data_IF_812919744864
#
_entry.id   IF_812919744864
#
_cell.length_a   1.000
_cell.length_b   1.000
_cell.length_c   1.000
_cell.angle_alpha   90.00
_cell.angle_beta   90.00
_cell.angle_gamma   90.00
#
_symmetry.space_group_name_H-M   'P 1'
#
loop_
_entity.id
_entity.type
_entity.pdbx_description
1 polymer ?
#
# COMPACT_ATOMS: atom_id res chain seq x y z
N UNK A 1 -2.87 -14.98 -10.28
CA UNK A 1 -4.41 -14.11 -10.61
C UNK A 1 -3.16 -12.11 -10.89
N UNK A 2 -3.39 -11.54 -12.35
CA UNK A 2 -3.38 -10.59 -12.37
C UNK A 2 -4.11 -9.53 -11.65
N UNK A 3 -5.53 -9.56 -11.63
CA UNK A 3 -6.63 -8.62 -10.59
C UNK A 3 -6.88 -10.04 -9.44
N UNK A 4 -7.01 -9.22 -8.63
CA UNK A 4 -7.94 -9.52 -7.47
C UNK A 4 -9.45 -8.41 -7.38
N UNK A 5 -10.53 -9.14 -7.16
CA UNK A 5 -11.58 -8.54 -6.51
C UNK A 5 -11.22 -7.87 -5.41
N UNK A 6 -12.14 -6.39 -4.73
CA UNK A 6 -12.22 -5.82 -3.80
C UNK A 6 -10.45 -4.77 -3.57
N UNK A 7 -9.75 -5.27 -4.98
CA UNK A 7 -8.62 -4.33 -4.77
C UNK A 7 -8.56 -3.29 -5.31
N UNK A 8 -9.20 -2.87 -6.50
CA UNK A 8 -9.55 -1.55 -7.20
C UNK A 8 -10.66 -0.13 -5.80
N UNK A 9 -11.50 -1.09 -5.28
CA UNK A 9 -12.32 -0.49 -4.20
C UNK A 9 -11.39 0.01 -3.25
N UNK A 10 -10.33 -0.88 -2.98
CA UNK A 10 -9.51 -0.32 -1.67
C UNK A 10 -8.64 0.73 -2.08
N UNK A 11 -8.22 0.54 -3.45
CA UNK A 11 -7.77 1.30 -4.24
C UNK A 11 -8.39 3.06 -4.33
N UNK A 12 -9.45 3.07 -4.76
CA UNK A 12 -10.20 4.37 -4.84
C UNK A 12 -10.96 4.67 -3.14
N UNK A 13 -10.72 4.15 -2.21
CA UNK A 13 -11.07 4.58 -0.97
C UNK A 13 -9.83 4.95 -0.68
N UNK A 14 -8.42 4.95 -0.53
CA UNK A 14 -7.28 4.99 0.02
C UNK A 14 -6.89 6.32 -1.12
N UNK A 15 -7.15 6.16 -2.43
CA UNK A 15 -6.84 7.66 -2.73
C UNK A 15 -7.93 8.48 -2.58
N UNK A 16 -9.13 8.60 -2.14
CA UNK A 16 -10.18 9.52 -1.60
C UNK A 16 -9.36 9.88 -0.43
N UNK A 17 -9.29 9.21 0.34
CA UNK A 17 -8.63 9.63 1.71
C UNK A 17 -7.80 10.53 1.61
N UNK A 18 -6.40 10.00 0.21
CA UNK A 18 -5.30 11.32 0.19
C UNK A 18 -5.55 12.50 -0.54
N UNK A 19 -6.96 12.69 -1.18
CA UNK A 19 -7.34 13.90 -1.99
C UNK A 19 -7.63 14.82 -0.64
N UNK A 20 -8.42 14.03 0.11
CA UNK A 20 -9.19 14.93 1.23
C UNK A 20 -8.26 15.25 2.08
N UNK A 21 -7.23 14.64 2.15
CA UNK A 21 -6.01 15.32 2.80
C UNK A 21 -5.15 16.30 2.48
N UNK A 22 -4.78 15.62 0.89
CA UNK A 22 -4.23 16.60 0.02
C UNK A 22 -5.12 18.41 -0.08
N UNK A 23 -6.14 18.38 0.02
CA UNK A 23 -7.28 19.71 0.23
C UNK A 23 -7.02 20.70 1.68
N UNK A 24 -7.02 19.65 2.55
CA UNK A 24 -6.78 20.26 4.19
C UNK A 24 -5.21 20.65 4.24
N UNK A 25 -4.34 19.69 3.52
CA UNK A 25 -3.06 19.52 3.89
C UNK A 25 -2.42 21.63 2.74
N UNK A 26 -2.66 21.62 1.91
CA UNK A 26 -2.78 22.89 0.99
C UNK A 26 -3.00 24.17 2.11
N UNK A 27 -3.68 24.65 3.26
CA UNK A 27 -3.80 25.66 4.13
C UNK A 27 -2.88 25.34 5.33
N UNK A 28 -1.81 24.37 5.47
CA UNK A 28 -1.17 24.32 6.55
C UNK A 28 0.27 23.71 6.58
N UNK A 29 1.57 24.39 6.64
CA UNK A 29 2.62 24.20 6.43
C UNK A 29 3.05 22.69 7.00
N UNK A 30 2.72 21.71 6.72
CA UNK A 30 2.68 20.75 7.27
C UNK A 30 2.85 18.88 6.84
N UNK A 31 3.52 18.47 7.35
CA UNK A 31 3.65 17.34 6.33
C UNK A 31 2.88 16.03 6.72
N UNK A 32 1.71 15.42 5.58
CA UNK A 32 0.91 13.99 6.27
C UNK A 32 1.32 13.01 5.70
N UNK A 33 1.20 12.05 7.15
CA UNK A 33 1.23 10.29 6.50
C UNK A 33 0.20 9.97 6.44
N UNK A 34 -0.09 9.17 5.47
CA UNK A 34 -0.99 8.52 4.94
C UNK A 34 -1.01 6.71 5.20
N UNK A 35 -1.34 5.86 6.14
CA UNK A 35 -1.11 4.33 6.21
C UNK A 35 -2.11 4.00 5.25
N UNK A 36 -2.17 3.00 4.53
CA UNK A 36 -2.46 2.14 3.87
C UNK A 36 -2.31 0.48 3.62
N UNK A 37 -2.97 0.47 3.80
CA UNK A 37 -3.07 -1.31 4.27
C UNK A 37 -2.69 -2.30 2.92
N UNK A 38 -2.42 -3.44 3.05
CA UNK A 38 -1.85 -3.88 1.94
C UNK A 38 -1.17 -5.14 2.70
N UNK A 39 -0.64 -5.37 4.01
CA UNK A 39 -0.39 -6.75 4.81
C UNK A 39 1.16 -6.60 4.25
N UNK A 40 1.61 -7.33 3.30
CA UNK A 40 3.05 -7.52 3.32
C UNK A 40 3.46 -7.24 2.06
N UNK A 41 2.59 -6.53 1.18
CA UNK A 41 2.85 -6.18 -0.03
C UNK A 41 2.16 -4.76 -0.80
N UNK A 42 2.54 -4.09 -1.22
CA UNK A 42 2.68 -2.29 -1.43
C UNK A 42 1.26 -2.21 -2.56
N UNK A 43 1.07 -3.13 -2.97
CA UNK A 43 -0.02 -2.77 -4.31
C UNK A 43 -1.09 -1.60 -4.00
N UNK A 44 -1.89 -1.45 -3.28
CA UNK A 44 -2.52 -0.73 -3.04
C UNK A 44 -2.46 0.51 -2.21
N UNK A 45 -0.70 1.00 -1.84
CA UNK A 45 -0.23 1.89 -1.78
C UNK A 45 0.24 2.22 -2.34
N UNK A 46 0.91 1.88 -3.69
CA UNK A 46 1.53 2.30 -4.70
C UNK A 46 0.75 2.87 -5.39
N UNK A 47 -0.82 2.40 -6.15
CA UNK A 47 -1.27 2.66 -6.84
C UNK A 47 -2.47 4.37 -6.18
N UNK A 48 -3.04 3.64 -5.28
CA UNK A 48 -3.24 5.18 -4.70
C UNK A 48 -2.52 6.40 -4.18
N UNK A 49 -1.29 5.78 -3.96
CA UNK A 49 -0.10 7.10 -3.56
C UNK A 49 0.55 7.58 -4.72
N UNK A 50 0.08 6.95 -6.25
CA UNK A 50 -0.07 7.62 -6.88
C UNK A 50 -1.01 8.16 -7.89
N UNK A 51 -2.14 7.95 -7.56
CA UNK A 51 -3.10 8.53 -8.15
C UNK A 51 -3.43 9.65 -7.24
N UNK A 52 -3.72 9.60 -6.07
CA UNK A 52 -3.25 10.85 -5.13
C UNK A 52 -2.57 11.73 -5.30
N UNK A 53 -1.89 11.50 -6.14
CA UNK A 53 -0.38 12.76 -6.06
C UNK A 53 0.41 12.75 -4.49
N UNK A 54 0.78 11.59 -3.92
CA UNK A 54 1.72 11.48 -2.81
C UNK A 54 3.03 11.80 -3.38
N UNK A 55 3.84 12.44 -2.44
CA UNK A 55 5.37 13.18 -2.74
C UNK A 55 6.27 11.81 -2.71
N UNK A 56 5.79 11.12 -1.27
CA UNK A 56 6.81 9.98 -1.23
C UNK A 56 5.87 8.55 -0.80
N UNK A 57 6.61 7.35 -1.61
CA UNK A 57 5.77 6.29 -1.55
C UNK A 57 6.55 5.19 -0.68
N UNK A 58 6.18 4.70 0.46
CA UNK A 58 6.90 3.80 1.23
C UNK A 58 6.13 2.31 1.39
N UNK A 59 6.70 1.60 0.61
CA UNK A 59 6.67 0.24 0.41
C UNK A 59 7.15 -0.94 0.93
N UNK A 60 6.43 -2.61 1.65
CA UNK A 60 7.29 -3.24 2.30
C UNK A 60 8.45 -4.07 1.00
N UNK A 61 8.36 -3.51 0.10
CA UNK A 61 9.48 -4.03 -1.26
C UNK A 61 10.80 -3.43 -1.22
N UNK A 62 10.55 -2.27 -0.75
CA UNK A 62 11.40 -1.09 -0.71
C UNK A 62 11.92 -0.80 0.57
N UNK A 63 12.92 -1.53 1.46
CA UNK A 63 13.04 -1.08 3.02
C UNK A 63 13.62 0.55 2.46
N UNK A 64 13.18 1.10 3.21
CA UNK A 64 13.39 3.18 3.27
C UNK A 64 14.65 3.67 4.30
N UNK A 65 14.88 4.34 3.46
CA UNK A 65 15.65 5.25 4.59
C UNK A 65 15.30 6.44 4.95
N UNK A 66 14.95 6.52 6.69
CA UNK A 66 14.71 7.64 6.68
C UNK A 66 15.28 9.27 7.09
N UNK A 67 16.15 8.99 6.41
CA UNK A 67 17.34 10.37 6.08
C UNK A 67 16.76 10.93 4.68
N UNK A 68 16.89 9.87 3.82
CA UNK A 68 16.40 9.78 2.69
C UNK A 68 14.90 10.58 2.36
N UNK A 69 13.76 10.07 3.17
CA UNK A 69 12.26 10.65 3.17
C UNK A 69 12.83 12.10 3.94
N UNK A 70 13.32 12.55 5.21
CA UNK A 70 13.40 13.77 5.83
C UNK A 70 14.31 14.42 4.67
N UNK A 71 15.77 14.03 3.45
CA UNK A 71 16.33 14.89 2.32
C UNK A 71 14.75 15.43 1.70
N UNK A 72 14.24 15.00 1.09
CA UNK A 72 12.86 14.98 0.22
C UNK A 72 12.10 16.12 0.77
N UNK A 73 11.72 15.51 2.36
CA UNK A 73 10.85 16.67 2.45
C UNK A 73 11.37 18.15 2.97
N UNK A 74 12.41 18.43 3.11
CA UNK A 74 13.40 19.84 3.18
C UNK A 74 13.48 20.35 1.99
N UNK A 75 13.83 19.57 1.04
CA UNK A 75 13.65 20.02 -0.28
C UNK A 75 13.21 20.49 -1.13
N UNK A 76 11.62 19.87 -1.08
CA UNK A 76 9.91 20.61 -1.32
C UNK A 76 9.65 21.73 -0.68
N UNK A 77 9.82 21.76 0.71
CA UNK A 77 9.84 22.88 1.51
C UNK A 77 10.99 23.98 1.36
N UNK A 78 12.35 23.42 0.70
CA UNK A 78 13.40 24.56 0.19
C UNK A 78 12.71 25.13 -1.40
N UNK A 79 12.33 24.17 -2.07
CA UNK A 79 11.51 24.65 -3.58
C UNK A 79 10.21 25.35 -2.93
N UNK A 80 9.57 25.79 -1.80
CA UNK A 80 8.39 26.79 -1.55
C UNK A 80 7.11 26.15 -1.49
N UNK A 81 7.12 24.60 -1.78
CA UNK A 81 5.90 23.44 -1.07
C UNK A 81 5.45 23.72 0.23
N UNK A 82 3.98 24.06 0.54
CA UNK A 82 4.04 24.57 1.57
C UNK A 82 3.13 23.22 2.23
N UNK A 83 3.39 21.98 1.80
CA UNK A 83 3.18 20.81 2.59
C UNK A 83 3.87 19.75 1.80
N UNK A 84 4.11 18.04 2.02
CA UNK A 84 4.31 17.34 1.67
C UNK A 84 3.14 15.94 2.17
N UNK A 85 3.18 15.14 1.18
CA UNK A 85 2.19 13.93 1.42
C UNK A 85 3.27 12.44 1.48
N UNK A 86 3.16 11.70 2.20
CA UNK A 86 3.36 10.09 2.26
C UNK A 86 2.32 9.29 2.44
N UNK A 87 2.70 8.91 1.55
CA UNK A 87 1.24 7.36 1.62
C UNK A 87 2.84 5.81 2.05
N UNK A 88 2.19 5.42 3.04
CA UNK A 88 3.00 4.07 3.90
C UNK A 88 1.79 3.44 3.71
N UNK A 89 3.01 2.17 2.78
CA UNK A 89 2.41 0.89 3.60
C UNK A 89 2.43 0.65 4.78
N UNK A 90 1.60 -0.25 5.29
CA UNK A 90 1.55 -1.13 7.32
C UNK A 90 2.13 -1.93 6.85
N UNK A 91 2.65 -2.85 5.92
CA UNK A 91 4.22 -3.41 6.11
C UNK A 91 5.81 -2.97 5.80
N UNK A 92 5.40 -1.27 5.47
CA UNK A 92 6.85 -0.87 5.49
C UNK A 92 7.92 -1.20 6.47
N UNK A 93 9.40 -1.04 5.98
CA UNK A 93 10.59 -1.69 6.83
C UNK A 93 11.69 -0.71 6.60
N UNK A 94 12.30 0.01 7.54
CA UNK A 94 13.33 0.53 7.59
C UNK A 94 14.57 -0.27 6.69
N UNK A 95 15.60 0.15 6.11
CA UNK A 95 16.75 -0.29 5.78
C UNK A 95 17.47 -1.20 7.53
N UNK A 96 17.30 -0.56 8.51
CA UNK A 96 18.33 -1.01 9.58
C UNK A 96 17.29 -2.21 9.95
N UNK A 97 15.88 -2.26 10.11
CA UNK A 97 15.08 -3.69 10.46
C UNK A 97 15.11 -4.43 9.28
N UNK A 98 15.28 -4.21 7.86
CA UNK A 98 15.54 -5.46 7.26
C UNK A 98 16.13 -6.12 7.08
N UNK A 99 17.64 -5.38 8.01
CA UNK A 99 19.01 -6.60 8.33
C UNK A 99 18.40 -7.35 8.96
N UNK A 100 17.86 -7.29 10.00
CA UNK A 100 17.46 -8.05 11.20
C UNK A 100 16.64 -9.64 11.31
N UNK A 101 17.28 -10.83 11.56
CA UNK A 101 16.42 -11.85 11.32
C UNK A 101 14.95 -11.83 11.62
N UNK A 102 14.02 -12.67 10.64
CA UNK A 102 12.92 -12.76 11.12
C UNK A 102 12.22 -12.96 12.46
N UNK A 103 13.18 -13.38 14.04
CA UNK A 103 12.84 -13.91 14.97
C UNK A 103 12.90 -12.55 15.93
N UNK A 104 14.60 -11.25 15.26
CA UNK A 104 14.70 -10.03 16.33
C UNK A 104 13.35 -9.08 15.82
N UNK A 105 13.44 -9.29 13.98
CA UNK A 105 12.32 -8.30 14.08
C UNK A 105 11.02 -8.46 14.09
N UNK A 106 10.64 -9.65 14.81
CA UNK A 106 9.48 -9.98 15.52
C UNK A 106 9.27 -9.54 16.48
N UNK A 107 10.76 -9.89 17.84
CA UNK A 107 10.82 -9.27 18.66
C UNK A 107 10.55 -7.84 19.29
N UNK A 108 11.34 -6.84 18.03
CA UNK A 108 10.79 -5.68 17.90
C UNK A 108 9.58 -4.79 17.71
N UNK A 109 8.79 -6.01 16.78
CA UNK A 109 7.69 -5.77 16.78
C UNK A 109 6.48 -5.68 18.24
N UNK A 110 7.01 -6.67 18.81
CA UNK A 110 6.08 -6.59 19.67
C UNK A 110 6.00 -5.81 21.36
N UNK A 111 7.84 -4.86 20.98
CA UNK A 111 7.79 -3.87 22.08
C UNK A 111 7.74 -2.62 21.31
N UNK A 112 7.07 -2.66 20.35
CA UNK A 112 6.84 -1.57 19.20
C UNK A 112 6.41 -0.37 20.14
N UNK A 113 6.91 0.85 20.14
CA UNK A 113 6.73 2.14 21.73
C UNK A 113 4.78 2.56 20.62
N UNK A 114 4.87 3.20 19.42
CA UNK A 114 4.12 3.51 18.44
C UNK A 114 3.00 2.32 17.86
N UNK A 115 1.43 2.85 17.45
CA UNK A 115 0.39 1.58 17.53
C UNK A 115 0.70 1.53 15.91
N UNK A 116 1.34 1.64 15.01
CA UNK A 116 1.97 1.47 13.36
C UNK A 116 3.11 2.46 13.06
N UNK A 117 3.66 1.85 11.85
CA UNK A 117 4.42 2.33 11.26
C UNK A 117 4.41 3.36 10.85
N UNK A 118 3.50 4.36 10.60
CA UNK A 118 3.28 5.70 9.98
C UNK A 118 3.66 6.59 11.25
N UNK A 119 3.48 6.13 12.53
CA UNK A 119 3.84 6.97 13.65
C UNK A 119 5.26 6.69 13.87
N UNK A 120 5.73 5.93 13.67
CA UNK A 120 7.07 5.40 14.16
C UNK A 120 8.05 6.50 13.26
N UNK A 121 7.47 6.39 11.92
CA UNK A 121 8.46 7.49 10.58
C UNK A 121 7.44 9.01 10.76
N UNK A 122 6.64 8.97 11.61
CA UNK A 122 6.15 10.44 11.67
C UNK A 122 6.77 11.31 13.23
N UNK A 123 7.48 9.91 13.90
CA UNK A 123 8.13 10.42 15.00
C UNK A 123 9.53 10.92 15.03
N UNK A 124 10.23 9.87 13.85
CA UNK A 124 11.68 10.10 13.02
C UNK A 124 12.08 11.27 12.39
N UNK A 125 10.89 11.59 11.49
CA UNK A 125 11.03 13.03 10.78
C UNK A 125 10.37 13.84 11.51
N UNK A 126 9.80 14.76 12.52
CA UNK A 126 9.23 15.19 13.10
C UNK A 126 11.28 15.90 14.06
N UNK A 127 11.78 14.94 14.40
CA UNK A 127 13.03 14.97 15.43
C UNK A 127 13.97 15.33 14.53
N UNK A 128 14.14 14.77 12.83
CA UNK A 128 15.06 15.57 11.77
C UNK A 128 15.04 16.64 11.70
N UNK A 129 13.45 16.96 10.92
CA UNK A 129 12.77 17.89 9.94
C UNK A 129 12.33 19.26 11.13
N UNK A 130 12.00 19.11 12.36
CA UNK A 130 11.75 20.13 13.50
C UNK A 130 10.06 20.61 12.49
N UNK A 131 9.86 20.01 11.73
CA UNK A 131 8.22 19.94 11.10
C UNK A 131 6.88 19.51 12.21
N UNK A 132 5.80 19.98 11.87
CA UNK A 132 4.38 19.10 12.30
C UNK A 132 4.22 18.32 11.44
N UNK A 133 4.11 17.00 12.08
CA UNK A 133 3.33 15.49 11.14
C UNK A 133 2.44 15.32 11.71
N UNK A 134 1.52 15.09 10.98
CA UNK A 134 0.37 14.27 11.16
C UNK A 134 -0.43 13.05 10.19
N UNK A 135 -0.72 12.14 11.20
CA UNK A 135 -0.64 10.54 10.78
C UNK A 135 -2.45 10.50 10.68
N UNK A 136 -2.66 10.09 9.29
CA UNK A 136 -3.89 9.36 8.94
C UNK A 136 -3.95 7.87 8.64
N UNK A 137 -4.60 6.88 9.66
CA UNK A 137 -4.81 6.06 9.19
C UNK A 137 -6.32 5.54 9.00
N UNK A 138 -6.75 5.05 7.87
CA UNK A 138 -7.66 4.92 7.25
C UNK A 138 -8.36 3.54 8.07
N UNK A 139 -7.31 2.49 7.77
CA UNK A 139 -7.92 1.12 8.23
C UNK A 139 -8.79 0.35 8.08
N UNK A 140 -10.01 -0.06 8.67
CA UNK A 140 -10.62 -1.26 7.94
C UNK A 140 -11.74 -0.09 7.33
N UNK A 141 -11.89 1.16 7.28
CA UNK A 141 -12.72 1.86 6.29
C UNK A 141 -12.33 1.60 4.45
N UNK A 142 -11.51 0.74 4.14
CA UNK A 142 -10.24 0.56 3.28
C UNK A 142 -10.94 -0.91 2.79
N UNK A 143 -11.96 -1.62 3.99
CA UNK A 143 -12.33 -2.87 3.66
C UNK A 143 -13.57 -2.62 3.62
N UNK A 144 -13.81 -1.56 3.98
CA UNK A 144 -16.38 -1.10 3.88
C UNK A 144 -16.65 -0.89 2.91
N UNK A 145 -17.61 -0.26 2.81
CA UNK A 145 -18.78 0.00 1.94
C UNK A 145 -18.88 -0.47 0.83
N UNK A 146 -19.08 -0.28 -0.61
CA UNK A 146 -19.85 -0.53 -1.60
C UNK A 146 -18.83 -0.77 -2.45
N UNK A 147 -18.96 -2.37 -3.09
CA UNK A 147 -17.52 -2.47 -3.86
C UNK A 147 -17.97 -1.53 -5.66
N UNK A 148 -17.07 -0.74 -5.77
CA UNK A 148 -16.91 -0.29 -7.58
C UNK A 148 -17.66 -1.45 -8.52
N UNK A 149 -17.63 -0.77 -9.58
CA UNK A 149 -18.30 -1.31 -10.60
C UNK A 149 -17.54 -2.48 -11.07
N UNK A 150 -16.26 -2.25 -10.97
CA UNK A 150 -14.89 -2.95 -11.84
C UNK A 150 -14.89 -4.20 -10.79
N UNK A 151 -15.22 -4.23 -9.68
CA UNK A 151 -14.84 -5.50 -8.75
C UNK A 151 -15.96 -6.45 -8.63
N UNK A 152 -17.03 -5.95 -8.40
CA UNK A 152 -18.52 -6.34 -9.04
C UNK A 152 -18.70 -7.13 -10.06
N UNK A 153 -17.95 -6.86 -11.37
CA UNK A 153 -18.23 -7.54 -12.72
C UNK A 153 -17.01 -8.35 -12.73
N UNK A 154 -15.46 -8.09 -11.84
CA UNK A 154 -14.73 -9.14 -11.92
C UNK A 154 -15.09 -10.36 -11.06
N UNK A 155 -15.57 -9.85 -9.72
CA UNK A 155 -16.06 -11.14 -8.74
C UNK A 155 -17.19 -11.91 -9.39
N UNK A 156 -17.88 -11.36 -10.55
CA UNK A 156 -18.96 -11.92 -11.53
C UNK A 156 -18.46 -12.94 -11.96
N UNK A 157 -17.57 -12.49 -13.24
CA UNK A 157 -16.55 -13.40 -13.77
C UNK A 157 -15.85 -14.61 -12.95
N UNK A 158 -15.42 -14.55 -12.00
CA UNK A 158 -14.66 -15.29 -11.14
C UNK A 158 -15.60 -16.20 -10.44
N UNK A 159 -16.71 -15.75 -10.14
CA UNK A 159 -17.62 -16.79 -9.29
C UNK A 159 -18.49 -17.54 -10.24
N UNK A 160 -18.83 -17.21 -11.02
CA UNK A 160 -19.20 -18.37 -12.38
C UNK A 160 -18.66 -19.56 -12.82
N UNK A 161 -17.06 -18.76 -13.30
CA UNK A 161 -16.68 -19.90 -13.82
C UNK A 161 -16.11 -20.90 -12.65
N UNK A 162 -15.69 -20.20 -11.20
CA UNK A 162 -15.91 -21.29 -10.10
C UNK A 162 -17.03 -22.42 -10.04
N UNK A 163 -18.31 -21.84 -10.05
CA UNK A 163 -19.49 -22.38 -10.06
C UNK A 163 -19.24 -23.66 -11.22
N UNK A 164 -18.75 -23.47 -12.31
CA UNK A 164 -18.69 -24.54 -13.33
C UNK A 164 -17.75 -25.10 -13.11
N UNK A 165 -16.32 -25.45 -12.54
CA UNK A 165 -15.99 -25.68 -11.99
C UNK A 165 -16.02 -26.70 -10.99
N UNK A 166 -16.53 -26.30 -9.84
CA UNK A 166 -17.88 -27.35 -9.00
C UNK A 166 -18.76 -28.01 -9.65
N UNK A 167 -19.60 -28.11 -10.66
CA UNK A 167 -20.55 -28.57 -11.90
C UNK A 167 -19.88 -30.02 -12.39
N UNK A 168 -18.60 -29.94 -12.52
CA UNK A 168 -17.49 -30.47 -13.40
C UNK A 168 -16.87 -31.14 -12.68
N UNK A 169 -17.04 -31.27 -11.19
CA UNK A 169 -16.28 -32.00 -10.09
C UNK A 169 -14.83 -31.17 -10.11
N UNK A 170 -14.00 -30.47 -11.01
CA UNK A 170 -13.09 -29.91 -10.91
C UNK A 170 -12.43 -29.22 -9.68
N UNK A 171 -11.89 -29.83 -8.64
CA UNK A 171 -11.45 -29.61 -7.47
C UNK A 171 -9.59 -29.05 -7.35
N UNK A 172 -9.42 -28.19 -6.65
CA UNK A 172 -8.05 -28.11 -6.56
C UNK A 172 -7.71 -26.64 -6.77
N UNK A 173 -8.29 -26.37 -7.53
CA UNK A 173 -7.64 -25.19 -8.49
C UNK A 173 -8.29 -23.68 -7.58
N UNK A 174 -7.55 -22.53 -7.76
CA UNK A 174 -8.18 -20.96 -7.51
C UNK A 174 -8.71 -20.84 -8.78
N UNK A 175 -9.75 -19.68 -9.22
CA UNK A 175 -9.81 -19.00 -10.32
C UNK A 175 -9.09 -17.82 -10.10
N UNK A 176 -8.56 -17.32 -11.13
CA UNK A 176 -7.95 -16.00 -11.12
C UNK A 176 -7.60 -15.62 -12.74
N UNK A 177 -7.89 -14.56 -12.59
CA UNK A 177 -7.69 -13.79 -14.09
C UNK A 177 -5.72 -13.56 -14.52
N UNK A 178 -5.64 -14.27 -15.95
CA UNK A 178 -4.48 -14.49 -16.66
C UNK A 178 -5.04 -14.27 -18.10
N UNK A 179 -3.98 -13.31 -18.66
CA UNK A 179 -3.76 -12.63 -20.01
C UNK A 179 -5.75 -11.76 -20.50
N UNK A 180 -6.04 -11.53 -19.17
CA UNK A 180 -7.34 -10.90 -19.43
C UNK A 180 -8.28 -12.02 -18.98
N UNK A 181 -8.25 -12.94 -18.74
CA UNK A 181 -9.60 -14.12 -18.91
C UNK A 181 -9.35 -14.74 -17.60
N UNK A 182 -10.54 -15.73 -17.24
CA UNK A 182 -10.98 -16.12 -16.21
C UNK A 182 -10.28 -17.53 -16.60
N UNK A 183 -9.14 -18.02 -15.93
CA UNK A 183 -7.71 -19.38 -15.82
C UNK A 183 -8.39 -20.00 -14.36
N UNK A 184 -8.21 -21.24 -14.26
CA UNK A 184 -7.92 -22.29 -13.47
C UNK A 184 -6.61 -22.21 -13.49
N UNK A 185 -5.89 -21.91 -12.08
CA UNK A 185 -4.71 -22.42 -11.42
C UNK A 185 -4.93 -23.12 -10.35
N UNK A 186 -3.99 -24.22 -10.40
CA UNK A 186 -3.74 -25.52 -9.20
C UNK A 186 -3.23 -24.59 -7.96
N UNK A 187 -3.65 -25.11 -7.03
CA UNK A 187 -3.66 -24.70 -5.75
C UNK A 187 -2.51 -25.05 -5.44
N UNK A 188 -1.62 -25.97 -5.61
CA UNK A 188 -0.03 -26.28 -5.83
C UNK A 188 1.12 -24.90 -6.26
N UNK A 189 0.50 -24.35 -6.90
CA UNK A 189 1.04 -23.18 -7.83
C UNK A 189 0.87 -21.81 -6.96
N UNK A 190 -0.11 -21.67 -6.17
CA UNK A 190 -0.50 -20.47 -5.46
C UNK A 190 0.46 -20.43 -4.02
N UNK A 191 -0.10 -21.91 -3.56
CA UNK A 191 0.24 -21.78 -1.64
C UNK A 191 1.58 -21.03 -1.42
N UNK A 192 1.48 -20.32 -0.74
CA UNK A 192 2.91 -19.94 -0.29
C UNK A 192 3.45 -18.66 -0.82
N UNK A 193 2.98 -18.43 -1.74
CA UNK A 193 3.38 -17.80 -3.10
C UNK A 193 2.53 -15.86 -2.78
N UNK A 194 3.54 -14.88 -2.76
CA UNK A 194 3.22 -13.21 -2.52
C UNK A 194 3.52 -13.00 -4.24
N UNK A 195 2.37 -11.95 -4.64
CA UNK A 195 2.97 -11.51 -5.89
C UNK A 195 3.42 -10.29 -5.45
N UNK A 196 4.77 -10.01 -5.66
CA UNK A 196 5.32 -8.46 -4.78
C UNK A 196 5.20 -7.28 -6.07
N UNK A 197 5.28 -6.34 -5.92
CA UNK A 197 4.99 -4.99 -6.55
C UNK A 197 6.58 -5.28 -7.31
N UNK A 198 6.34 -4.97 -8.75
CA UNK A 198 7.65 -5.07 -9.30
C UNK A 198 8.23 -4.01 -9.66
N UNK A 199 9.81 -4.15 -9.28
CA UNK A 199 10.23 -3.00 -8.64
C UNK A 199 10.97 -2.15 -10.63
N UNK A 200 10.88 -2.98 -11.61
CA UNK A 200 11.21 -2.36 -12.84
C UNK A 200 9.93 -1.60 -12.92
N UNK A 201 8.31 -1.92 -12.51
CA UNK A 201 7.62 -1.08 -13.12
C UNK A 201 7.47 0.81 -12.48
N UNK A 202 8.83 0.56 -11.47
CA UNK A 202 9.01 1.70 -10.20
C UNK A 202 9.67 2.82 -10.83
N UNK A 203 10.34 1.97 -11.99
CA UNK A 203 11.98 3.01 -12.67
C UNK A 203 10.76 3.85 -13.77
N UNK A 204 10.11 3.26 -14.47
CA UNK A 204 9.35 4.06 -15.40
C UNK A 204 8.32 5.22 -14.85
N UNK A 205 7.94 5.20 -13.78
CA UNK A 205 7.23 5.93 -13.37
C UNK A 205 7.69 7.58 -12.59
N UNK A 206 8.82 7.18 -12.54
CA UNK A 206 10.08 8.44 -11.47
C UNK A 206 10.40 9.11 -13.12
N UNK A 207 10.45 9.03 -14.68
CA UNK A 207 10.81 9.51 -15.67
C UNK A 207 9.71 10.21 -16.27
#
# INVERSE_FOLDING_TARGET
>A
TEMTFGFQSAVDIATDTIDRIHTTASSHSRVFIIEVMGHKVGHVTLQSGIAGGADVILLPEIPYDIDKVAEVVENRFAAGKKFSIIAVAEGAISKEDAKLKKKQYKAKLAERRYPSVAYEIAAALEEKTKREIRVTVPGHTQRGGAPCAYDRVLATRVGAYAAELILNKEYGYMVGIVDGDTKKVPLSEVAGKLKYVDQLSLIHISE
#
